data_IF_317930451060
#
_entry.id   IF_317930451060
#
_cell.length_a   1.000
_cell.length_b   1.000
_cell.length_c   1.000
_cell.angle_alpha   90.00
_cell.angle_beta   90.00
_cell.angle_gamma   90.00
#
_symmetry.space_group_name_H-M   'P 1'
#
loop_
_entity.id
_entity.type
_entity.pdbx_description
1 polymer ?
#
# COMPACT_ATOMS: atom_id res chain seq x y z
N UNK A 1 -24.94 1.84 16.76
CA UNK A 1 -25.28 1.13 15.71
C UNK A 1 -26.34 -0.21 15.65
N UNK A 2 -27.64 -0.23 15.38
CA UNK A 2 -27.80 -1.59 15.75
C UNK A 2 -27.27 -2.48 14.26
N UNK A 3 -27.37 -4.39 14.74
CA UNK A 3 -27.25 -5.12 13.90
C UNK A 3 -27.69 -5.31 12.43
N UNK A 4 -28.81 -4.49 12.37
CA UNK A 4 -29.84 -4.68 11.00
C UNK A 4 -28.79 -3.66 10.08
N UNK A 5 -28.68 -2.11 10.83
CA UNK A 5 -27.51 -1.40 9.88
C UNK A 5 -26.26 -1.47 9.81
N UNK A 6 -25.40 -2.06 10.36
CA UNK A 6 -24.58 -2.95 10.25
C UNK A 6 -24.51 -4.00 9.09
N UNK A 7 -25.64 -4.36 9.40
CA UNK A 7 -25.32 -5.66 7.69
C UNK A 7 -25.49 -5.16 6.62
N UNK A 8 -26.89 -3.57 6.39
CA UNK A 8 -26.77 -3.48 5.19
C UNK A 8 -25.42 -2.55 4.31
N UNK A 9 -24.71 -1.89 5.85
CA UNK A 9 -23.76 -1.52 5.42
C UNK A 9 -22.52 -2.12 4.87
N UNK A 10 -22.08 -3.43 5.70
CA UNK A 10 -21.11 -4.30 5.31
C UNK A 10 -21.56 -5.05 3.56
N UNK A 11 -22.69 -5.41 3.33
CA UNK A 11 -23.09 -6.18 2.38
C UNK A 11 -22.96 -5.36 1.09
N UNK A 12 -23.46 -4.28 1.06
CA UNK A 12 -23.59 -2.77 0.14
C UNK A 12 -22.66 -2.90 -0.80
N UNK A 13 -21.19 -2.95 -0.63
CA UNK A 13 -19.67 -3.24 -1.04
C UNK A 13 -19.36 -4.69 -1.16
N UNK A 14 -20.51 -5.94 -0.94
CA UNK A 14 -19.60 -7.17 -1.27
C UNK A 14 -20.75 -7.78 -2.83
N UNK A 15 -19.94 -8.28 -3.31
CA UNK A 15 -19.83 -8.50 -4.45
C UNK A 15 -19.88 -10.20 -4.32
N UNK A 16 -21.11 -10.64 -4.82
CA UNK A 16 -21.76 -11.92 -4.25
C UNK A 16 -21.64 -12.68 -5.78
N UNK A 17 -21.02 -13.81 -5.81
CA UNK A 17 -21.21 -14.63 -6.93
C UNK A 17 -22.14 -15.54 -7.14
N UNK A 18 -22.79 -15.78 -8.08
CA UNK A 18 -24.39 -16.51 -8.79
C UNK A 18 -23.83 -17.98 -7.91
N UNK A 19 -22.67 -18.26 -8.10
CA UNK A 19 -21.90 -19.57 -7.45
C UNK A 19 -22.55 -20.21 -6.07
N UNK A 20 -22.66 -18.68 -5.72
CA UNK A 20 -22.58 -18.85 -3.74
C UNK A 20 -23.25 -18.17 -3.27
N UNK A 21 -24.82 -18.21 -3.40
CA UNK A 21 -25.87 -17.70 -2.87
C UNK A 21 -26.01 -17.69 -1.51
N UNK A 22 -26.04 -18.40 -0.84
CA UNK A 22 -25.72 -18.53 0.78
C UNK A 22 -24.72 -17.71 1.35
N UNK A 23 -23.57 -18.04 0.92
CA UNK A 23 -22.48 -17.46 1.72
C UNK A 23 -22.35 -15.89 2.40
N UNK A 24 -23.14 -15.08 1.39
CA UNK A 24 -23.49 -13.90 1.78
C UNK A 24 -23.62 -14.00 3.31
N UNK A 25 -25.23 -14.73 3.70
CA UNK A 25 -25.81 -15.02 4.90
C UNK A 25 -25.12 -15.53 5.91
N UNK A 26 -24.48 -16.36 5.65
CA UNK A 26 -23.47 -17.32 6.76
C UNK A 26 -22.32 -16.99 6.83
N UNK A 27 -21.64 -15.61 5.94
CA UNK A 27 -20.82 -14.72 7.02
C UNK A 27 -21.23 -13.82 7.39
N UNK A 28 -22.79 -12.70 7.02
CA UNK A 28 -22.99 -12.41 8.18
C UNK A 28 -23.53 -12.45 9.41
N UNK A 29 -23.69 -14.05 9.79
CA UNK A 29 -23.66 -14.19 10.78
C UNK A 29 -22.63 -14.73 11.57
N UNK A 30 -21.49 -14.77 10.89
CA UNK A 30 -20.55 -14.43 11.48
C UNK A 30 -19.75 -13.03 12.22
N UNK A 31 -20.23 -12.36 11.44
CA UNK A 31 -20.16 -10.64 11.35
C UNK A 31 -20.76 -10.00 12.93
N UNK A 32 -20.21 -8.95 13.68
CA UNK A 32 -20.97 -8.25 14.81
C UNK A 32 -20.27 -6.77 14.71
N UNK A 33 -20.80 -5.65 15.50
CA UNK A 33 -20.88 -4.81 15.63
C UNK A 33 -20.71 -4.67 17.41
N UNK A 34 -19.60 -3.71 17.94
CA UNK A 34 -19.54 -3.36 19.25
C UNK A 34 -19.10 -2.33 18.86
N UNK A 35 -20.14 -0.87 19.73
CA UNK A 35 -19.54 0.23 19.79
C UNK A 35 -18.78 0.71 21.24
N UNK A 36 -18.27 1.63 21.18
CA UNK A 36 -16.94 2.10 21.95
C UNK A 36 -16.10 3.45 21.65
N UNK A 37 -15.36 4.29 22.70
CA UNK A 37 -14.86 5.03 22.36
C UNK A 37 -13.26 4.56 22.24
N UNK A 38 -12.47 5.36 21.29
CA UNK A 38 -10.87 4.82 21.51
C UNK A 38 -9.84 5.44 22.59
N UNK A 39 -10.55 6.16 23.57
CA UNK A 39 -9.75 6.67 24.65
C UNK A 39 -10.02 6.38 25.95
N UNK A 40 -11.40 5.52 26.08
CA UNK A 40 -11.78 4.83 27.25
C UNK A 40 -11.75 3.61 27.55
N UNK A 41 -10.95 2.94 28.81
CA UNK A 41 -11.16 1.55 29.15
C UNK A 41 -11.74 0.91 29.14
N UNK A 42 -13.23 1.55 29.81
CA UNK A 42 -14.42 0.53 30.44
C UNK A 42 -15.20 0.07 28.78
N UNK A 43 -15.11 0.75 27.57
CA UNK A 43 -15.02 0.82 26.07
C UNK A 43 -14.10 -0.32 25.06
N UNK A 44 -12.98 -0.41 25.86
CA UNK A 44 -12.04 -2.06 25.33
C UNK A 44 -12.41 -2.81 26.48
N UNK A 45 -12.87 -2.84 27.72
CA UNK A 45 -13.57 -3.73 28.64
C UNK A 45 -14.54 -4.50 28.22
N UNK A 46 -15.66 -3.49 27.64
CA UNK A 46 -16.60 -4.13 27.07
C UNK A 46 -16.54 -5.19 25.76
N UNK A 47 -15.06 -4.62 24.99
CA UNK A 47 -15.03 -5.22 23.39
C UNK A 47 -14.52 -6.51 23.95
N UNK A 48 -13.60 -6.51 25.31
CA UNK A 48 -13.13 -7.88 25.70
C UNK A 48 -14.02 -8.84 25.95
N UNK A 49 -14.78 -8.25 26.76
CA UNK A 49 -15.78 -9.43 27.25
C UNK A 49 -16.67 -10.16 26.00
N UNK A 50 -16.73 -9.61 25.36
CA UNK A 50 -18.08 -9.50 23.27
C UNK A 50 -16.79 -10.74 23.57
N UNK A 51 -15.68 -10.56 22.85
CA UNK A 51 -14.55 -11.60 22.62
C UNK A 51 -14.96 -12.67 23.02
N UNK A 52 -14.66 -12.63 24.68
CA UNK A 52 -14.06 -13.79 25.40
C UNK A 52 -15.49 -14.27 24.74
N UNK A 53 -17.11 -13.87 25.04
CA UNK A 53 -18.26 -14.60 24.77
C UNK A 53 -18.28 -15.34 23.46
N UNK A 54 -17.74 -14.79 22.29
CA UNK A 54 -17.09 -15.67 20.96
C UNK A 54 -16.76 -16.51 21.41
N UNK A 55 -15.30 -16.36 21.74
CA UNK A 55 -14.47 -17.38 22.11
C UNK A 55 -15.11 -18.64 22.56
N UNK A 56 -15.62 -18.34 24.16
CA UNK A 56 -16.03 -19.63 24.83
C UNK A 56 -17.32 -20.45 24.45
N UNK A 57 -18.26 -19.64 23.39
CA UNK A 57 -18.93 -20.28 22.49
C UNK A 57 -18.28 -20.88 21.32
N UNK A 58 -17.14 -20.86 20.88
CA UNK A 58 -16.56 -21.47 20.01
C UNK A 58 -16.10 -23.13 19.93
N UNK A 59 -16.12 -23.82 19.09
CA UNK A 59 -15.66 -24.90 19.22
C UNK A 59 -13.76 -25.08 19.56
N UNK A 60 -13.31 -24.20 19.33
CA UNK A 60 -12.17 -24.09 19.22
C UNK A 60 -11.14 -24.15 20.61
N UNK A 61 -10.19 -24.68 20.62
CA UNK A 61 -9.55 -25.42 22.59
C UNK A 61 -8.72 -23.47 22.49
N UNK A 62 -8.49 -23.10 23.42
CA UNK A 62 -8.01 -21.90 24.04
C UNK A 62 -7.20 -21.87 23.71
N UNK A 63 -6.02 -22.70 23.36
CA UNK A 63 -4.87 -22.07 23.06
C UNK A 63 -4.69 -21.94 21.67
N UNK A 64 -5.57 -22.24 21.08
CA UNK A 64 -5.73 -21.66 19.66
C UNK A 64 -6.63 -20.56 19.25
N UNK A 65 -7.04 -19.82 20.28
CA UNK A 65 -7.85 -18.83 19.99
C UNK A 65 -7.10 -17.28 19.02
N UNK A 66 -6.64 -17.23 18.55
CA UNK A 66 -6.19 -16.33 17.95
C UNK A 66 -6.94 -14.67 17.62
N UNK A 67 -6.17 -13.92 18.08
CA UNK A 67 -7.07 -12.45 17.82
C UNK A 67 -6.36 -11.95 16.76
N UNK A 68 -6.68 -10.93 16.00
CA UNK A 68 -6.75 -10.49 14.76
C UNK A 68 -7.06 -8.58 15.07
N UNK A 69 -6.31 -7.56 14.83
CA UNK A 69 -6.74 -6.43 15.01
C UNK A 69 -6.32 -6.09 13.85
N UNK A 70 -7.39 -5.06 13.47
CA UNK A 70 -7.15 -4.20 11.94
C UNK A 70 -7.61 -2.92 12.50
N UNK A 71 -6.86 -1.74 12.31
CA UNK A 71 -6.74 -0.65 12.65
C UNK A 71 -6.93 0.32 11.00
N UNK A 72 -8.68 0.08 10.99
CA UNK A 72 -9.13 0.90 10.19
C UNK A 72 -9.33 2.41 10.47
N UNK A 73 -8.63 3.16 10.95
CA UNK A 73 -8.52 4.35 11.91
C UNK A 73 -7.62 5.49 11.12
N UNK A 74 -8.33 6.82 11.55
CA UNK A 74 -6.69 7.92 11.77
C UNK A 74 -5.62 7.40 11.81
N UNK A 75 -4.31 8.26 11.30
CA UNK A 75 -2.83 7.92 12.15
C UNK A 75 -3.33 8.50 13.36
N UNK A 76 -3.84 9.88 13.98
CA UNK A 76 -4.17 10.51 15.06
C UNK A 76 -4.31 9.67 15.96
N UNK A 77 -5.52 8.92 16.24
CA UNK A 77 -5.54 7.55 17.34
C UNK A 77 -5.04 6.31 16.93
N UNK A 78 -3.54 6.05 16.62
CA UNK A 78 -3.37 4.72 16.39
C UNK A 78 -2.62 4.64 18.13
N UNK A 79 -1.62 4.94 18.72
CA UNK A 79 -1.28 5.37 19.94
C UNK A 79 -1.98 4.96 21.13
N UNK A 80 -3.03 5.53 21.29
CA UNK A 80 -4.42 5.44 22.01
C UNK A 80 -5.10 4.29 21.85
N UNK A 81 -5.19 3.80 20.77
CA UNK A 81 -5.88 2.70 20.34
C UNK A 81 -4.78 1.28 20.38
N UNK A 82 -4.11 1.62 19.99
CA UNK A 82 -2.80 0.29 20.39
C UNK A 82 -2.64 0.01 21.95
N UNK A 83 -2.51 0.93 22.95
CA UNK A 83 -1.90 1.00 23.93
C UNK A 83 -3.84 0.50 24.57
N UNK A 84 -4.92 1.15 24.25
CA UNK A 84 -6.17 0.38 25.01
C UNK A 84 -6.29 -0.91 24.41
N UNK A 85 -6.21 -1.08 23.33
CA UNK A 85 -6.04 -2.93 22.69
C UNK A 85 -5.10 -3.79 23.98
N UNK A 86 -3.73 -3.14 23.68
CA UNK A 86 -2.89 -4.14 24.44
C UNK A 86 -3.06 -4.17 26.02
N UNK A 87 -3.46 -2.99 26.80
CA UNK A 87 -3.66 -2.72 27.97
C UNK A 87 -5.06 -4.24 28.50
N UNK A 88 -5.85 -3.91 27.49
CA UNK A 88 -7.54 -4.13 28.01
C UNK A 88 -7.77 -5.35 26.85
N UNK A 89 -7.56 -6.17 25.99
CA UNK A 89 -7.69 -6.85 24.60
C UNK A 89 -6.98 -8.05 24.54
N UNK A 90 -5.49 -7.74 25.13
CA UNK A 90 -4.85 -8.94 24.60
C UNK A 90 -5.09 -10.12 24.69
N UNK A 91 -5.29 -11.21 24.29
CA UNK A 91 -5.60 -13.02 24.68
C UNK A 91 -4.19 -12.92 25.90
N UNK A 92 -4.49 -14.09 26.67
CA UNK A 92 -2.97 -14.18 27.48
C UNK A 92 -2.37 -15.14 27.23
N UNK A 93 -3.21 -16.36 26.24
CA UNK A 93 -2.38 -17.57 26.48
C UNK A 93 -2.94 -17.85 24.48
N UNK A 94 -2.80 -17.08 23.79
CA UNK A 94 -2.65 -17.14 22.05
C UNK A 94 -2.37 -15.33 21.03
N UNK A 95 -1.86 -15.83 20.14
CA UNK A 95 -1.05 -15.29 18.89
C UNK A 95 -1.96 -13.73 18.92
N UNK A 96 -1.72 -12.50 19.47
CA UNK A 96 -2.85 -10.96 18.79
C UNK A 96 -1.27 -10.62 18.04
N UNK A 97 -2.31 -10.10 17.14
CA UNK A 97 -1.44 -9.45 15.52
C UNK A 97 -2.86 -8.00 15.73
N UNK A 98 -1.59 -6.95 15.42
CA UNK A 98 -1.85 -5.99 15.19
C UNK A 98 -1.32 -5.55 13.92
N UNK A 99 -2.54 -5.13 12.60
CA UNK A 99 -2.07 -4.75 11.43
C UNK A 99 -2.39 -3.00 11.03
N UNK A 100 -1.13 -2.78 10.59
CA UNK A 100 -1.33 -1.30 10.84
C UNK A 100 0.48 -1.18 11.52
N UNK A 101 0.88 -1.73 12.62
CA UNK A 101 1.78 -0.98 13.53
C UNK A 101 2.96 -2.05 13.43
N UNK A 102 2.45 -3.31 13.60
CA UNK A 102 3.49 -4.42 13.64
C UNK A 102 3.74 -5.42 11.87
N UNK A 103 2.35 -5.20 11.32
CA UNK A 103 2.17 -5.79 9.98
C UNK A 103 1.69 -4.38 9.13
N UNK A 104 2.69 -3.27 8.90
CA UNK A 104 2.50 -2.31 8.10
C UNK A 104 1.83 -2.82 6.61
N UNK A 105 0.96 -1.81 6.22
CA UNK A 105 -0.06 -2.95 5.03
C UNK A 105 0.73 -1.53 4.10
N UNK A 106 1.42 -1.78 2.95
CA UNK A 106 1.51 -1.61 1.41
C UNK A 106 0.56 -2.59 0.75
N UNK A 107 -0.61 -2.32 -0.07
CA UNK A 107 -1.56 -3.01 -0.55
C UNK A 107 -0.71 -3.41 -2.02
N UNK A 108 -0.37 -2.58 -2.20
CA UNK A 108 0.64 -2.96 -3.83
C UNK A 108 1.47 -4.33 -3.10
N UNK A 109 1.91 -4.79 -2.20
CA UNK A 109 2.77 -5.78 -2.25
C UNK A 109 1.35 -7.11 -1.92
N UNK A 110 0.26 -6.61 -2.30
CA UNK A 110 -0.45 -7.94 -2.36
C UNK A 110 -1.25 -7.55 -3.72
N UNK A 111 -1.00 -7.08 -4.75
CA UNK A 111 -0.82 -7.05 -6.05
C UNK A 111 -0.12 -8.21 -7.17
N UNK A 112 -0.69 -9.11 -7.32
CA UNK A 112 -0.39 -10.15 -8.16
C UNK A 112 1.05 -10.01 -9.40
N UNK A 113 1.03 -8.92 -9.63
CA UNK A 113 1.91 -8.76 -10.81
C UNK A 113 3.48 -8.13 -9.75
N UNK A 114 3.03 -7.58 -8.94
CA UNK A 114 4.16 -7.34 -7.76
C UNK A 114 5.14 -8.38 -7.19
N UNK A 115 3.91 -9.21 -7.00
CA UNK A 115 4.22 -10.83 -6.30
C UNK A 115 5.34 -11.84 -7.22
N UNK A 116 4.82 -11.83 -8.46
CA UNK A 116 5.24 -12.51 -9.46
C UNK A 116 6.66 -11.85 -9.71
N UNK A 117 7.51 -10.86 -9.77
CA UNK A 117 8.50 -10.22 -9.58
C UNK A 117 9.70 -11.17 -8.89
N UNK A 118 9.28 -11.93 -7.81
CA UNK A 118 9.99 -12.69 -7.53
C UNK A 118 10.55 -14.24 -8.09
N UNK A 119 9.10 -14.47 -8.53
CA UNK A 119 8.99 -15.63 -9.24
C UNK A 119 9.72 -15.61 -10.40
N UNK A 120 9.54 -14.61 -11.54
CA UNK A 120 10.38 -14.00 -12.48
C UNK A 120 11.96 -13.95 -12.40
N UNK A 121 12.48 -13.23 -11.80
CA UNK A 121 13.58 -13.08 -11.43
C UNK A 121 14.99 -14.29 -11.06
N UNK A 122 14.38 -15.28 -9.84
CA UNK A 122 14.51 -16.10 -8.86
C UNK A 122 14.24 -17.49 -9.84
N UNK A 123 13.26 -17.88 -10.60
CA UNK A 123 12.77 -19.23 -11.09
C UNK A 123 13.16 -19.48 -12.64
N UNK A 124 13.56 -17.87 -12.63
CA UNK A 124 14.39 -18.28 -14.35
C UNK A 124 16.24 -18.17 -14.69
N UNK A 125 16.73 -19.19 -15.13
CA UNK A 125 18.02 -18.82 -14.80
C UNK A 125 18.65 -17.64 -16.06
N UNK A 126 17.53 -16.98 -16.68
CA UNK A 126 17.80 -16.21 -18.17
C UNK A 126 17.54 -15.27 -17.57
N UNK A 127 16.62 -14.42 -16.32
CA UNK A 127 16.88 -13.26 -15.66
C UNK A 127 17.79 -13.23 -14.94
N UNK A 128 18.26 -14.62 -14.23
CA UNK A 128 19.39 -14.45 -13.55
C UNK A 128 20.84 -13.77 -13.77
N UNK A 129 21.43 -14.33 -15.50
CA UNK A 129 22.22 -13.71 -16.06
C UNK A 129 22.28 -12.22 -16.64
N UNK A 130 21.23 -11.76 -17.23
CA UNK A 130 20.73 -10.13 -17.65
C UNK A 130 20.33 -9.03 -16.49
N UNK A 131 20.08 -9.60 -15.19
CA UNK A 131 19.98 -9.02 -14.41
C UNK A 131 20.91 -7.82 -13.40
N UNK A 132 21.67 -6.81 -14.28
CA UNK A 132 23.07 -6.31 -13.47
C UNK A 132 22.90 -5.06 -14.69
N UNK A 133 23.99 -4.10 -13.76
CA UNK A 133 24.48 -3.03 -14.61
C UNK A 133 24.87 -3.53 -15.91
N UNK A 134 25.61 -4.51 -16.81
CA UNK A 134 25.99 -4.90 -17.29
C UNK A 134 25.55 -5.01 -19.01
N UNK A 135 23.59 -5.31 -18.57
CA UNK A 135 22.97 -5.54 -19.57
C UNK A 135 21.51 -4.44 -19.39
N UNK A 136 21.51 -4.01 -17.99
CA UNK A 136 20.40 -2.83 -17.93
C UNK A 136 20.85 -1.59 -17.80
N UNK A 137 20.31 -0.86 -18.59
CA UNK A 137 20.78 0.86 -18.88
C UNK A 137 19.82 1.45 -17.61
N UNK A 138 18.46 1.34 -17.92
CA UNK A 138 17.48 1.96 -16.69
C UNK A 138 16.44 0.98 -16.46
N UNK A 139 15.67 1.62 -15.21
CA UNK A 139 14.68 0.64 -14.33
C UNK A 139 13.49 1.75 -14.01
N UNK A 140 12.39 1.95 -14.77
CA UNK A 140 11.44 2.96 -14.43
C UNK A 140 10.12 2.21 -13.75
N UNK A 141 9.75 3.06 -12.49
CA UNK A 141 8.90 2.18 -11.66
C UNK A 141 7.40 3.39 -11.82
N UNK A 142 6.40 3.36 -12.96
CA UNK A 142 5.51 4.46 -13.05
C UNK A 142 4.11 4.42 -12.56
N UNK A 143 3.65 5.64 -11.67
CA UNK A 143 1.90 5.15 -10.88
C UNK A 143 1.93 6.41 -11.60
N UNK A 144 0.47 6.30 -12.63
CA UNK A 144 -0.58 7.37 -13.13
C UNK A 144 -2.14 6.98 -12.48
N UNK A 145 -2.27 8.29 -12.43
CA UNK A 145 -4.04 8.22 -12.28
C UNK A 145 -4.57 9.37 -13.21
N UNK A 146 -5.35 9.07 -14.00
CA UNK A 146 -6.00 10.19 -14.67
C UNK A 146 -7.07 11.01 -14.20
N UNK A 147 -7.19 10.73 -12.49
CA UNK A 147 -8.43 12.12 -11.78
C UNK A 147 -7.28 12.68 -10.97
N UNK A 148 -7.63 13.78 -10.21
CA UNK A 148 -7.40 14.44 -9.72
C UNK A 148 -7.28 14.24 -8.25
N UNK A 149 -7.32 15.52 -7.42
CA UNK A 149 -7.77 14.80 -5.96
C UNK A 149 -8.75 14.83 -5.23
N UNK A 150 -10.06 14.87 -6.26
CA UNK A 150 -11.53 15.01 -6.06
C UNK A 150 -11.76 14.95 -4.70
N UNK A 151 -11.84 16.04 -4.77
CA UNK A 151 -12.23 16.87 -3.61
C UNK A 151 -11.60 16.60 -2.17
N UNK A 152 -10.87 15.93 -2.29
CA UNK A 152 -9.82 15.78 -1.00
C UNK A 152 -8.50 16.34 -0.93
N UNK A 153 -8.49 17.53 -1.79
CA UNK A 153 -7.09 18.40 -2.06
C UNK A 153 -6.36 18.92 -0.84
N UNK A 154 -7.25 19.02 0.53
CA UNK A 154 -7.05 19.59 1.19
C UNK A 154 -6.12 18.77 2.37
N UNK A 155 -6.71 17.74 1.85
CA UNK A 155 -5.98 16.44 3.19
C UNK A 155 -4.45 16.03 2.31
N UNK A 156 -4.59 16.17 1.05
CA UNK A 156 -3.59 15.73 0.02
C UNK A 156 -2.08 16.63 0.48
N UNK A 157 -2.78 17.86 0.89
CA UNK A 157 -1.72 19.24 0.72
C UNK A 157 -0.76 19.01 1.43
N UNK A 158 -1.22 18.49 3.05
CA UNK A 158 -0.51 18.19 4.15
C UNK A 158 0.88 17.02 3.91
N UNK A 159 0.51 16.07 2.62
CA UNK A 159 1.59 15.34 1.87
C UNK A 159 2.63 15.38 0.97
N UNK A 160 1.58 15.73 -0.26
CA UNK A 160 2.03 15.49 -2.12
C UNK A 160 1.98 14.25 -2.27
N UNK A 161 2.80 14.31 -3.44
CA UNK A 161 2.63 13.23 -4.09
C UNK A 161 3.93 11.57 -3.56
N UNK A 162 4.99 12.31 -3.23
CA UNK A 162 6.13 11.57 -2.69
C UNK A 162 6.09 10.85 -1.73
N UNK A 163 5.27 11.23 -0.42
CA UNK A 163 4.51 10.84 0.33
C UNK A 163 3.85 9.92 0.49
N UNK A 164 2.09 10.07 -0.61
CA UNK A 164 0.86 9.63 -0.73
C UNK A 164 1.70 7.98 -1.52
N UNK A 165 2.34 8.48 -2.07
CA UNK A 165 3.17 7.18 -4.00
C UNK A 165 4.49 6.45 -3.49
N UNK A 166 5.23 7.71 -3.52
CA UNK A 166 6.57 7.54 -3.89
C UNK A 166 7.30 6.42 -2.76
N UNK A 167 7.15 7.28 -1.30
CA UNK A 167 7.58 6.59 -0.14
C UNK A 167 7.65 5.38 0.11
N UNK A 168 5.86 4.59 -0.13
CA UNK A 168 5.51 3.46 0.30
C UNK A 168 5.32 2.80 -0.97
N UNK A 169 4.59 3.06 -1.88
CA UNK A 169 4.24 1.89 -3.03
C UNK A 169 5.55 1.57 -3.90
N UNK A 170 5.91 2.38 -4.42
CA UNK A 170 7.40 2.55 -5.36
C UNK A 170 8.65 1.99 -4.75
N UNK A 171 8.85 2.59 -3.23
CA UNK A 171 9.86 1.99 -2.58
C UNK A 171 10.27 0.86 -1.79
N UNK A 172 8.57 0.36 -2.10
CA UNK A 172 8.21 -1.11 -1.54
C UNK A 172 8.21 -2.22 -2.68
N UNK A 173 8.23 -1.66 -4.00
CA UNK A 173 8.40 -2.17 -5.38
C UNK A 173 10.24 -1.88 -5.74
N UNK A 174 11.18 -1.15 -5.51
CA UNK A 174 12.27 -1.05 -5.43
C UNK A 174 12.91 -1.70 -5.11
N UNK A 175 12.60 -2.51 -4.02
CA UNK A 175 13.82 -3.44 -3.32
C UNK A 175 13.31 -4.88 -3.99
N UNK A 176 11.85 -5.47 -4.31
CA UNK A 176 12.02 -6.43 -4.97
C UNK A 176 12.83 -6.83 -6.48
N UNK A 177 12.65 -5.53 -7.22
CA UNK A 177 13.76 -5.21 -8.38
C UNK A 177 15.11 -5.57 -7.60
N UNK A 178 15.34 -4.98 -6.75
CA UNK A 178 16.76 -4.45 -7.14
C UNK A 178 17.74 -5.65 -6.12
N UNK A 179 16.77 -5.78 -4.95
CA UNK A 179 17.64 -7.17 -3.58
C UNK A 179 18.16 -7.90 -4.49
N UNK A 180 19.07 -8.42 -3.61
CA UNK A 180 19.85 -10.15 -4.26
C UNK A 180 19.35 -11.40 -3.85
N UNK A 181 19.31 -12.22 -4.46
CA UNK A 181 18.83 -13.34 -4.44
C UNK A 181 18.80 -13.51 -2.68
N UNK A 182 17.52 -13.94 -2.16
CA UNK A 182 17.87 -14.14 -0.75
C UNK A 182 18.12 -15.08 0.02
N UNK A 183 18.69 -15.89 0.88
CA UNK A 183 19.17 -16.72 1.39
C UNK A 183 18.12 -17.82 1.82
N UNK A 184 16.80 -17.04 2.16
CA UNK A 184 15.36 -17.28 2.24
C UNK A 184 14.06 -16.65 2.25
N UNK A 185 12.84 -16.55 1.92
CA UNK A 185 12.05 -15.68 1.75
C UNK A 185 11.77 -14.91 3.40
N UNK A 186 12.40 -14.86 3.76
CA UNK A 186 12.34 -14.22 5.00
C UNK A 186 12.04 -12.49 5.23
N UNK A 187 11.54 -11.62 5.82
CA UNK A 187 11.02 -10.43 5.80
C UNK A 187 12.41 -9.85 5.90
N UNK A 188 13.37 -9.84 6.67
CA UNK A 188 14.46 -9.01 7.09
C UNK A 188 15.73 -8.48 6.33
N UNK A 189 15.95 -8.66 5.60
CA UNK A 189 17.03 -8.81 4.34
C UNK A 189 17.09 -7.48 3.48
N UNK A 190 16.18 -6.54 3.75
CA UNK A 190 16.09 -5.35 3.16
C UNK A 190 15.85 -3.95 3.16
N UNK A 191 17.36 -2.92 3.02
CA UNK A 191 17.96 -1.44 3.75
C UNK A 191 18.78 -1.40 2.84
N UNK A 192 18.63 -0.11 1.87
CA UNK A 192 19.31 0.82 2.05
C UNK A 192 19.86 2.03 0.52
N UNK A 193 19.01 2.88 0.58
CA UNK A 193 18.81 3.56 -0.68
C UNK A 193 19.16 5.10 -0.69
N UNK A 194 19.89 5.90 -1.50
CA UNK A 194 20.22 7.35 -1.39
C UNK A 194 19.39 8.04 -2.72
N UNK A 195 18.42 8.33 -2.52
CA UNK A 195 18.15 10.06 -3.47
C UNK A 195 18.74 10.72 -3.76
N UNK A 196 19.00 11.16 -4.95
CA UNK A 196 19.72 12.46 -5.26
C UNK A 196 19.07 13.43 -6.09
N UNK A 197 18.23 13.18 -7.33
CA UNK A 197 17.89 13.96 -8.24
C UNK A 197 16.04 14.30 -8.00
N UNK A 198 15.43 15.26 -8.24
CA UNK A 198 13.98 15.06 -7.83
C UNK A 198 13.40 16.09 -9.55
N UNK A 199 12.41 15.73 -10.24
CA UNK A 199 11.70 16.90 -10.49
C UNK A 199 10.04 16.88 -10.42
N UNK A 200 9.61 17.62 -9.74
CA UNK A 200 8.27 17.81 -9.36
C UNK A 200 7.62 18.68 -10.08
N UNK A 201 5.90 18.38 -10.40
CA UNK A 201 5.07 19.26 -10.93
C UNK A 201 3.53 19.34 -10.31
N UNK A 202 2.47 20.23 -10.81
CA UNK A 202 1.75 20.37 -9.97
C UNK A 202 0.61 20.72 -10.99
N UNK A 203 -0.52 20.09 -11.20
CA UNK A 203 -1.12 20.18 -12.59
C UNK A 203 -2.25 21.24 -12.51
N UNK A 204 -2.42 21.63 -13.27
CA UNK A 204 -3.24 23.16 -13.74
C UNK A 204 -4.50 21.93 -14.56
N UNK A 205 -5.17 23.31 -14.86
CA UNK A 205 -6.62 23.41 -15.55
C UNK A 205 -6.39 21.90 -17.02
N UNK A 206 -7.37 21.58 -17.19
CA UNK A 206 -6.96 20.65 -18.58
C UNK A 206 -7.39 21.73 -19.40
N UNK A 207 -7.22 20.69 -20.77
CA UNK A 207 -6.74 21.39 -22.18
C UNK A 207 -8.49 21.86 -22.53
N UNK A 208 -9.18 20.74 -22.62
CA UNK A 208 -10.63 20.89 -22.96
C UNK A 208 -11.54 21.84 -21.50
N UNK A 209 -10.61 22.58 -20.38
CA UNK A 209 -11.50 23.18 -19.64
C UNK A 209 -12.69 22.27 -18.53
N UNK A 210 -12.85 21.18 -18.56
CA UNK A 210 -13.60 20.23 -18.61
C UNK A 210 -13.14 20.41 -16.69
N UNK A 211 -11.84 19.95 -16.36
CA UNK A 211 -11.35 19.47 -15.37
C UNK A 211 -11.03 20.69 -14.02
N UNK A 212 -10.75 21.27 -13.03
CA UNK A 212 -10.44 22.37 -12.63
C UNK A 212 -8.82 21.69 -12.35
N UNK A 213 -8.35 23.22 -12.05
CA UNK A 213 -6.76 22.56 -11.73
C UNK A 213 -6.54 22.69 -10.17
N UNK A 214 -5.54 21.93 -9.68
CA UNK A 214 -5.64 21.79 -8.11
C UNK A 214 -5.77 22.76 -7.18
N UNK A 215 -5.14 23.87 -7.65
CA UNK A 215 -5.58 24.98 -6.86
C UNK A 215 -6.99 25.98 -6.44
N UNK A 216 -7.87 25.28 -7.71
CA UNK A 216 -9.17 25.35 -7.48
C UNK A 216 -9.88 24.34 -7.13
N UNK A 217 -9.21 23.00 -6.55
CA UNK A 217 -10.31 22.66 -5.40
C UNK A 217 -10.47 23.19 -3.68
N UNK A 218 -11.57 23.59 -3.82
CA UNK A 218 -12.23 24.14 -2.31
C UNK A 218 -11.88 23.88 -1.38
N UNK A 219 -11.49 22.21 -1.34
CA UNK A 219 -10.90 22.22 0.02
C UNK A 219 -9.26 22.35 0.38
N UNK A 220 -8.77 23.13 -0.62
CA UNK A 220 -7.52 23.74 -0.24
C UNK A 220 -7.19 25.00 0.76
N UNK A 221 -6.73 24.85 2.15
CA UNK A 221 -6.88 26.17 2.32
C UNK A 221 -6.01 26.81 2.28
N UNK A 222 -4.76 26.38 1.32
CA UNK A 222 -3.67 27.85 0.83
C UNK A 222 -3.93 27.67 -1.05
N UNK A 223 -4.68 28.55 -1.54
CA UNK A 223 -4.81 28.80 -2.99
C UNK A 223 -3.53 28.87 -3.81
N UNK A 224 -1.78 29.23 -2.57
CA UNK A 224 -1.05 29.57 -3.70
C UNK A 224 -0.12 28.30 -2.79
N UNK A 225 -0.90 26.78 -3.05
CA UNK A 225 0.07 25.41 -2.62
C UNK A 225 1.13 25.27 -3.70
N UNK A 226 2.52 25.17 -2.95
CA UNK A 226 3.59 24.20 -4.21
C UNK A 226 3.44 22.99 -3.74
N UNK A 227 2.62 22.45 -3.34
CA UNK A 227 2.23 20.56 -3.47
C UNK A 227 2.68 20.39 -4.55
N UNK A 228 3.19 18.91 -4.78
CA UNK A 228 3.70 18.81 -5.63
C UNK A 228 2.77 17.51 -5.94
N UNK A 229 2.10 17.36 -7.03
CA UNK A 229 1.02 16.46 -7.55
C UNK A 229 1.56 15.27 -8.85
N UNK A 230 2.51 15.65 -9.08
CA UNK A 230 3.07 14.89 -9.87
C UNK A 230 4.94 15.10 -9.52
N UNK A 231 5.40 13.51 -9.81
CA UNK A 231 7.04 13.69 -9.33
C UNK A 231 8.04 12.59 -10.07
N UNK A 232 9.05 12.68 -10.44
CA UNK A 232 9.75 11.82 -10.82
C UNK A 232 11.06 12.12 -9.70
N UNK A 233 11.53 10.75 -9.22
CA UNK A 233 13.05 10.93 -8.59
C UNK A 233 13.90 9.95 -9.16
N UNK A 234 15.06 10.14 -9.60
CA UNK A 234 16.36 9.09 -9.98
C UNK A 234 16.31 8.85 -7.89
N UNK A 235 16.80 7.20 -8.34
CA UNK A 235 17.06 6.79 -7.21
C UNK A 235 18.62 5.87 -7.90
N UNK A 236 20.09 5.99 -6.86
CA UNK A 236 21.06 4.99 -7.85
C UNK A 236 21.18 3.82 -6.31
N UNK A 237 21.50 2.76 -6.63
CA UNK A 237 22.10 1.89 -5.99
C UNK A 237 23.16 1.71 -5.99
N UNK A 238 23.89 1.70 -4.69
CA UNK A 238 25.18 1.76 -5.06
C UNK A 238 25.70 0.52 -3.91
N UNK A 239 25.63 -0.50 -5.15
CA UNK A 239 26.58 -1.90 -5.12
C UNK A 239 26.65 -2.33 -6.45
N UNK A 240 27.81 -3.52 -6.44
CA UNK A 240 28.55 -4.13 -7.92
C UNK A 240 26.77 -4.34 -9.25
N UNK A 241 25.82 -5.04 -8.44
CA UNK A 241 24.43 -5.19 -9.45
C UNK A 241 24.00 -3.93 -10.27
N UNK A 242 24.25 -3.07 -9.26
CA UNK A 242 23.32 -1.72 -9.61
C UNK A 242 23.94 -0.70 -9.88
N UNK A 243 25.39 -0.30 -9.91
CA UNK A 243 26.97 0.26 -10.29
C UNK A 243 26.08 1.31 -11.61
N UNK A 244 26.43 2.51 -11.68
CA UNK A 244 25.49 3.66 -12.76
C UNK A 244 24.40 3.15 -13.34
N UNK A 245 23.54 2.59 -12.75
CA UNK A 245 21.61 2.17 -13.41
C UNK A 245 21.13 2.50 -12.80
N UNK A 246 20.30 4.09 -13.09
CA UNK A 246 19.35 4.74 -12.31
C UNK A 246 17.97 4.16 -12.45
N UNK A 247 17.87 4.36 -11.28
CA UNK A 247 16.07 4.22 -11.01
C UNK A 247 15.50 5.39 -10.79
N UNK A 248 14.46 5.45 -12.23
CA UNK A 248 13.17 6.21 -11.88
C UNK A 248 12.41 6.00 -11.54
N UNK A 249 11.27 6.81 -10.39
CA UNK A 249 10.83 6.67 -9.91
C UNK A 249 9.44 7.52 -10.25
N UNK A 250 8.35 7.70 -10.95
CA UNK A 250 7.16 8.58 -11.48
C UNK A 250 6.55 8.35 -10.96
N UNK A 251 5.82 9.39 -9.99
CA UNK A 251 4.36 9.26 -9.74
C UNK A 251 3.36 10.82 -10.26
N UNK A 252 2.07 10.49 -10.00
CA UNK A 252 1.47 11.59 -10.53
C UNK A 252 0.04 11.56 -10.57
N UNK A 253 -0.72 12.28 -10.51
CA UNK A 253 -2.48 12.64 -10.70
C UNK A 253 -2.48 13.31 -11.78
N UNK A 254 -4.01 13.24 -12.19
CA UNK A 254 -4.36 13.92 -13.31
C UNK A 254 -3.68 13.81 -14.68
N UNK A 255 -2.93 12.90 -14.88
CA UNK A 255 -1.96 12.75 -16.32
C UNK A 255 -2.83 11.78 -17.02
N UNK A 256 -3.18 11.36 -18.29
CA UNK A 256 -2.98 10.65 -19.21
C UNK A 256 -4.45 9.60 -19.55
N UNK A 257 -3.82 8.57 -18.30
CA UNK A 257 -4.35 7.01 -18.34
C UNK A 257 -4.30 6.52 -16.77
N UNK A 258 -4.65 6.07 -16.32
CA UNK A 258 -4.20 5.06 -15.60
C UNK A 258 -3.38 3.85 -15.55
N UNK A 259 -1.92 4.07 -15.18
CA UNK A 259 -1.27 3.28 -15.23
C UNK A 259 -0.44 2.71 -14.04
N UNK A 260 -0.24 1.46 -13.74
CA UNK A 260 0.74 1.34 -12.58
C UNK A 260 2.12 0.16 -13.64
N UNK A 261 3.20 0.81 -13.88
CA UNK A 261 3.69 -0.28 -14.91
C UNK A 261 5.69 -0.23 -14.61
N UNK A 262 6.26 -0.87 -14.53
CA UNK A 262 7.65 -1.72 -14.17
C UNK A 262 8.26 -1.71 -15.15
N UNK A 263 8.92 -0.99 -16.27
CA UNK A 263 9.80 -1.25 -17.23
C UNK A 263 11.66 -1.02 -16.81
N UNK A 264 11.69 -2.38 -17.58
CA UNK A 264 12.79 -2.63 -17.54
C UNK A 264 13.78 -2.42 -18.76
N UNK A 265 14.78 -1.14 -19.01
CA UNK A 265 15.64 -0.90 -20.23
C UNK A 265 16.38 -1.77 -20.72
N UNK A 266 16.99 -2.57 -21.48
CA UNK A 266 18.16 -3.18 -21.50
C UNK A 266 19.04 -1.99 -22.71
N UNK A 267 20.12 -2.24 -22.50
CA UNK A 267 21.57 -1.35 -23.44
C UNK A 267 21.29 -2.43 -24.43
N UNK A 268 21.94 -1.04 -25.83
CA UNK A 268 21.95 -1.67 -26.61
C UNK A 268 22.68 -2.86 -27.00
N UNK A 269 22.59 -3.58 -28.18
CA UNK A 269 23.53 -4.62 -28.60
C UNK A 269 24.65 -3.59 -29.34
N UNK A 270 26.11 -4.15 -28.62
CA UNK A 270 27.12 -3.81 -29.10
C UNK A 270 27.90 -4.35 -29.97
N UNK A 271 28.19 -3.12 -31.48
CA UNK A 271 28.53 -3.31 -32.88
C UNK A 271 26.96 -3.53 -33.61
N UNK A 272 26.07 -2.32 -33.91
CA UNK A 272 24.80 -2.88 -34.19
C UNK A 272 25.18 -2.91 -35.57
N UNK A 273 24.62 -3.71 -36.25
CA UNK A 273 24.32 -4.37 -37.94
C UNK A 273 23.07 -3.33 -38.21
N UNK A 274 22.21 -3.00 -37.38
CA UNK A 274 21.07 -2.77 -38.17
C UNK A 274 20.89 -1.35 -37.54
N UNK A 275 20.48 -0.30 -38.61
CA UNK A 275 20.48 1.16 -38.52
C UNK A 275 18.96 1.22 -38.48
N UNK A 276 18.25 1.19 -37.35
CA UNK A 276 17.07 1.20 -36.99
C UNK A 276 16.86 2.89 -36.22
#
# INVERSE_FOLDING_TARGET
MTPGEYHKRVSQYIKVPEAFPTQLSEFLAVTSYVEGQYDDDASYQHLNKYLEKIENNSKIAEGHRNRLFYMALPPSVFIPVAKGIKKNVYSKGAINRLVNEIYRIDHYLGKEMVKNIMTMRFANVFFGSIWNAQHIDNIQITFKEPFGTEARGGYFDEFGIIRDVIQNHLFQVLPLIAMERPISLDAEAIRDEKVKDALLGQYGKSEDCTKPGYLEDDTLKNKQSVTPTFATLVAWINNERWQGVPFILKAGKALNESKVEIRIQFKNVAGQLFNT
#
